data_IF_538315866850
#
_entry.id   IF_538315866850
#
_cell.length_a   1.000
_cell.length_b   1.000
_cell.length_c   1.000
_cell.angle_alpha   90.00
_cell.angle_beta   90.00
_cell.angle_gamma   90.00
#
_symmetry.space_group_name_H-M   'P 1'
#
loop_
_entity.id
_entity.type
_entity.pdbx_description
1 polymer ?
#
# COMPACT_ATOMS: atom_id res chain seq x y z
N UNK A 1 -15.26 -10.94 7.36
CA UNK A 1 -15.29 -9.33 7.83
C UNK A 1 -16.46 -8.40 8.04
N UNK A 2 -17.92 -8.64 7.81
CA UNK A 2 -18.91 -8.35 8.33
C UNK A 2 -19.33 -9.00 9.60
N UNK A 3 -19.50 -10.15 9.97
CA UNK A 3 -19.37 -10.31 11.21
C UNK A 3 -18.32 -9.64 12.41
N UNK A 4 -17.43 -9.98 11.82
CA UNK A 4 -16.08 -9.21 13.10
C UNK A 4 -16.66 -7.81 13.36
N UNK A 5 -17.43 -6.98 12.31
CA UNK A 5 -17.31 -5.57 12.15
C UNK A 5 -18.84 -5.88 13.27
N UNK A 6 -19.80 -6.37 13.08
CA UNK A 6 -21.00 -6.99 13.80
C UNK A 6 -20.43 -7.12 14.96
N UNK A 7 -19.71 -7.59 15.73
CA UNK A 7 -19.32 -8.37 17.09
C UNK A 7 -18.61 -7.26 17.54
N UNK A 8 -17.42 -6.68 16.53
CA UNK A 8 -16.79 -5.00 17.67
C UNK A 8 -17.75 -3.95 17.73
N UNK A 9 -18.97 -3.59 16.76
CA UNK A 9 -20.11 -2.60 17.39
C UNK A 9 -20.34 -3.18 18.66
N UNK A 10 -20.75 -4.34 18.85
CA UNK A 10 -21.75 -5.08 19.47
C UNK A 10 -20.91 -4.63 21.37
N UNK A 11 -19.42 -5.05 20.90
CA UNK A 11 -18.69 -4.96 22.28
C UNK A 11 -18.26 -3.62 22.55
N UNK A 12 -18.57 -2.70 21.17
CA UNK A 12 -17.77 -1.28 21.42
C UNK A 12 -16.75 -1.00 21.35
N UNK A 13 -15.93 -2.02 20.50
CA UNK A 13 -14.22 -2.19 20.28
C UNK A 13 -13.94 -1.27 19.28
N UNK A 14 -13.40 -0.44 19.58
CA UNK A 14 -13.71 0.78 18.20
C UNK A 14 -12.02 0.87 17.53
N UNK A 15 -11.22 -0.13 18.41
CA UNK A 15 -9.95 -0.89 17.75
C UNK A 15 -10.28 -1.76 16.63
N UNK A 16 -11.20 -2.49 16.99
CA UNK A 16 -11.42 -4.32 16.76
C UNK A 16 -12.80 -3.47 15.26
N UNK A 17 -13.11 -2.60 15.52
CA UNK A 17 -13.60 -2.20 14.26
C UNK A 17 -13.27 -1.16 13.43
N UNK A 18 -11.95 -0.58 13.82
CA UNK A 18 -11.33 0.32 12.53
C UNK A 18 -10.36 -0.97 12.00
N UNK A 19 -10.10 -2.28 12.54
CA UNK A 19 -9.46 -3.82 12.14
C UNK A 19 -10.46 -4.12 11.39
N UNK A 20 -11.26 -4.50 11.33
CA UNK A 20 -12.38 -5.01 10.44
C UNK A 20 -12.80 -4.36 8.83
N UNK A 21 -12.94 -2.62 9.43
CA UNK A 21 -13.38 -2.11 8.13
C UNK A 21 -12.22 -1.56 7.28
N UNK A 22 -10.66 -1.74 7.86
CA UNK A 22 -9.27 -1.91 7.04
C UNK A 22 -9.35 -3.32 6.48
N UNK A 23 -9.79 -4.29 6.77
CA UNK A 23 -9.72 -5.87 6.24
C UNK A 23 -10.97 -5.82 5.33
N UNK A 24 -11.77 -5.23 5.28
CA UNK A 24 -12.85 -5.21 4.45
C UNK A 24 -12.53 -4.49 2.89
N UNK A 25 -12.02 -3.22 3.58
CA UNK A 25 -11.09 -2.31 2.37
C UNK A 25 -10.20 -3.42 1.44
N UNK A 26 -9.18 -3.91 2.39
CA UNK A 26 -8.45 -4.96 1.46
C UNK A 26 -9.17 -6.07 0.65
N UNK A 27 -10.37 -6.71 1.12
CA UNK A 27 -10.79 -7.82 0.74
C UNK A 27 -11.47 -6.96 -0.80
N UNK A 28 -12.03 -5.75 -0.48
CA UNK A 28 -12.87 -5.46 -1.84
C UNK A 28 -11.95 -5.01 -2.94
N UNK A 29 -10.59 -4.61 -2.21
CA UNK A 29 -9.68 -3.94 -3.48
C UNK A 29 -8.66 -5.36 -3.68
N UNK A 30 -9.06 -6.42 -2.97
CA UNK A 30 -8.13 -7.93 -4.12
C UNK A 30 -9.66 -8.04 -4.86
N UNK A 31 -10.68 -8.17 -4.48
CA UNK A 31 -12.03 -8.57 -5.37
C UNK A 31 -11.87 -7.65 -6.50
N UNK A 32 -11.71 -5.73 -7.08
CA UNK A 32 -11.47 -5.18 -7.47
C UNK A 32 -12.80 -4.28 -7.76
N UNK A 33 -13.33 -4.43 -6.38
CA UNK A 33 -14.40 -3.48 -6.22
C UNK A 33 -14.07 -2.33 -5.26
N UNK A 34 -13.16 -1.54 -5.80
CA UNK A 34 -12.49 -0.05 -5.78
C UNK A 34 -13.13 0.70 -5.32
N UNK A 35 -14.48 0.90 -5.45
CA UNK A 35 -15.11 1.82 -4.70
C UNK A 35 -15.78 1.35 -3.49
N UNK A 36 -16.01 -0.12 -3.13
CA UNK A 36 -16.23 -0.31 -1.86
C UNK A 36 -14.92 -0.20 -0.65
N UNK A 37 -14.13 -0.71 -1.67
CA UNK A 37 -12.56 -0.57 -1.45
C UNK A 37 -11.91 0.66 -0.47
N UNK A 38 -12.31 1.89 -1.08
CA UNK A 38 -12.50 3.19 -0.63
C UNK A 38 -12.91 3.77 0.62
N UNK A 39 -14.27 3.50 0.93
CA UNK A 39 -15.26 3.36 1.31
C UNK A 39 -14.79 2.99 2.39
N UNK A 40 -14.59 1.74 2.87
CA UNK A 40 -14.41 1.09 3.82
C UNK A 40 -12.65 1.28 4.39
N UNK A 41 -12.23 1.67 3.67
CA UNK A 41 -10.49 2.07 3.71
C UNK A 41 -10.63 3.74 4.67
N UNK A 42 -11.53 3.97 4.06
CA UNK A 42 -11.94 5.72 4.73
C UNK A 42 -12.75 5.81 6.30
N UNK A 43 -13.42 4.49 5.98
CA UNK A 43 -14.21 4.61 7.53
C UNK A 43 -13.00 3.76 8.42
N UNK A 44 -12.14 3.38 8.38
CA UNK A 44 -10.77 2.82 8.68
C UNK A 44 -10.14 3.44 9.43
N UNK A 45 -9.56 4.67 8.88
CA UNK A 45 -9.16 6.13 8.60
C UNK A 45 -9.14 6.63 9.46
N UNK A 46 -10.81 6.96 9.45
CA UNK A 46 -11.46 8.02 10.42
C UNK A 46 -12.00 7.36 11.83
N UNK A 47 -11.87 5.94 12.42
CA UNK A 47 -11.79 5.53 13.12
C UNK A 47 -10.86 5.23 13.78
N UNK A 48 -9.41 4.81 13.30
CA UNK A 48 -8.31 4.97 13.49
C UNK A 48 -7.62 6.05 14.00
N UNK A 49 -7.91 6.84 13.16
CA UNK A 49 -7.46 8.56 13.51
C UNK A 49 -8.56 8.79 15.19
N UNK A 50 -9.36 8.51 15.23
CA UNK A 50 -10.07 9.43 16.49
C UNK A 50 -9.50 8.22 17.39
N UNK A 51 -9.06 7.46 17.66
CA UNK A 51 -8.45 6.56 18.88
C UNK A 51 -7.20 6.82 19.18
N UNK A 52 -6.54 7.32 18.10
CA UNK A 52 -5.31 7.78 17.98
C UNK A 52 -4.61 6.34 17.71
N UNK A 53 -4.96 5.31 17.43
CA UNK A 53 -4.26 4.31 16.84
C UNK A 53 -2.73 4.69 16.38
N UNK A 54 -1.76 3.25 16.95
CA UNK A 54 -0.14 3.85 16.59
C UNK A 54 -0.27 3.13 14.84
N UNK A 55 -0.58 2.59 14.80
CA UNK A 55 -0.89 1.81 13.33
C UNK A 55 -1.45 2.73 12.22
N UNK A 56 -2.48 3.73 12.52
CA UNK A 56 -3.49 4.04 11.23
C UNK A 56 -2.67 4.57 10.36
N UNK A 57 -1.42 4.57 10.51
CA UNK A 57 -0.15 5.06 8.98
C UNK A 57 -0.39 4.09 7.85
N UNK A 58 -0.71 2.47 8.41
CA UNK A 58 -0.70 1.54 7.24
C UNK A 58 -2.04 1.55 6.65
N UNK A 59 -2.87 1.86 7.18
CA UNK A 59 -4.55 1.91 6.52
C UNK A 59 -4.61 3.28 5.60
N UNK A 60 -3.80 4.27 5.91
CA UNK A 60 -3.52 5.50 5.51
C UNK A 60 -2.62 5.32 3.88
N UNK A 61 -1.59 4.28 4.38
CA UNK A 61 -1.15 3.58 2.97
C UNK A 61 -1.53 2.77 2.06
N UNK A 62 -2.35 2.13 2.82
CA UNK A 62 -3.43 0.71 2.19
C UNK A 62 -4.05 2.02 0.52
N UNK A 63 -4.94 3.01 1.49
CA UNK A 63 -5.69 4.56 0.82
C UNK A 63 -4.59 4.75 -0.34
N UNK A 64 -3.39 5.01 0.10
CA UNK A 64 -2.47 5.46 -1.24
C UNK A 64 -2.54 4.59 -1.99
N UNK A 65 -2.19 3.38 -1.98
CA UNK A 65 -2.06 2.38 -2.91
C UNK A 65 -3.06 2.10 -3.76
N UNK A 66 -5.27 2.44 -3.17
CA UNK A 66 -6.11 1.97 -4.01
C UNK A 66 -6.25 3.61 -4.68
N UNK A 67 -5.29 4.62 -4.15
CA UNK A 67 -5.26 5.89 -5.45
C UNK A 67 -4.67 5.43 -6.39
N UNK A 68 -3.29 5.14 -6.17
CA UNK A 68 -2.45 4.24 -7.65
C UNK A 68 -3.25 3.19 -8.32
N UNK A 69 -4.12 2.36 -7.93
CA UNK A 69 -4.83 1.32 -8.64
C UNK A 69 -5.84 2.04 -9.43
N UNK A 70 -6.83 3.26 -9.23
CA UNK A 70 -7.55 3.99 -9.59
C UNK A 70 -6.90 5.17 -10.62
N UNK A 71 -5.53 5.07 -10.64
CA UNK A 71 -4.94 5.94 -11.19
C UNK A 71 -4.96 7.31 -11.16
N UNK A 72 -5.21 7.68 -9.25
CA UNK A 72 -5.26 9.06 -8.64
C UNK A 72 -3.59 9.17 -7.97
N UNK A 73 -3.05 9.06 -8.66
CA UNK A 73 -1.73 9.45 -8.84
C UNK A 73 -0.71 10.31 -7.24
N UNK A 74 -1.48 11.66 -7.99
CA UNK A 74 -1.43 12.41 -7.37
C UNK A 74 -1.80 12.88 -5.41
N UNK A 75 -2.85 12.54 -5.39
CA UNK A 75 -3.22 12.25 -3.91
C UNK A 75 -2.65 11.13 -3.77
N UNK A 76 -2.22 10.19 -4.20
CA UNK A 76 -1.30 8.61 -3.79
C UNK A 76 -0.11 9.22 -2.87
N UNK A 77 0.35 10.04 -3.58
CA UNK A 77 1.73 10.75 -3.65
C UNK A 77 1.69 11.00 -2.43
N UNK A 78 0.57 11.90 -2.18
CA UNK A 78 0.68 13.23 -0.87
C UNK A 78 0.08 12.17 0.52
N UNK A 79 -0.55 11.04 0.29
CA UNK A 79 -0.44 10.08 1.28
C UNK A 79 0.61 9.25 1.96
N UNK A 80 1.08 8.59 0.75
CA UNK A 80 2.70 7.80 0.65
C UNK A 80 3.50 9.07 1.87
N UNK A 81 3.79 10.39 1.04
CA UNK A 81 4.56 11.25 1.83
C UNK A 81 4.13 11.76 2.84
N UNK A 82 2.88 11.28 3.68
CA UNK A 82 2.27 11.59 5.28
C UNK A 82 2.79 10.41 5.75
N UNK A 83 2.64 9.07 5.51
CA UNK A 83 3.09 7.80 5.95
C UNK A 83 4.79 7.68 6.74
N UNK A 84 5.38 8.39 5.43
CA UNK A 84 7.32 8.60 5.87
C UNK A 84 7.58 9.65 6.51
N UNK A 85 6.43 10.26 7.17
CA UNK A 85 6.93 11.21 8.13
C UNK A 85 6.39 10.44 9.49
N UNK A 86 6.07 9.43 9.50
CA UNK A 86 5.30 8.82 10.48
C UNK A 86 6.86 7.79 11.36
N UNK A 87 6.13 7.42 12.38
CA UNK A 87 7.06 5.82 13.06
C UNK A 87 6.83 5.11 12.72
N UNK A 88 6.19 4.83 12.00
CA UNK A 88 5.37 3.18 12.13
C UNK A 88 5.87 2.85 10.46
N UNK A 89 7.10 1.58 11.20
CA UNK A 89 8.11 1.08 9.75
C UNK A 89 7.46 0.63 8.73
N UNK A 90 5.93 -0.35 9.32
CA UNK A 90 5.29 -0.86 8.04
C UNK A 90 4.97 0.17 7.11
N UNK A 91 4.32 1.11 7.39
CA UNK A 91 3.48 1.97 6.72
C UNK A 91 4.87 2.54 5.69
N UNK A 92 5.97 2.85 5.91
CA UNK A 92 7.75 3.06 5.02
C UNK A 92 7.37 2.35 4.07
N UNK A 93 7.67 1.01 4.40
CA UNK A 93 7.23 0.00 3.17
C UNK A 93 6.28 -0.13 2.00
N UNK A 94 4.94 0.20 2.79
CA UNK A 94 4.03 0.62 1.60
C UNK A 94 3.92 1.80 1.04
N UNK A 95 4.47 2.74 1.83
CA UNK A 95 4.60 3.97 1.07
C UNK A 95 5.94 3.96 0.13
N UNK A 96 6.89 3.92 0.18
CA UNK A 96 7.88 3.29 -0.57
C UNK A 96 7.52 2.87 -1.99
N UNK A 97 6.40 1.41 -1.52
CA UNK A 97 6.30 0.23 -2.59
C UNK A 97 5.15 1.05 -3.43
N UNK A 98 4.19 1.92 -2.90
CA UNK A 98 3.40 2.81 -3.25
C UNK A 98 4.09 4.06 -4.37
N UNK A 99 5.21 4.61 -3.58
CA UNK A 99 5.87 5.67 -4.80
C UNK A 99 6.53 5.16 -6.09
N UNK A 100 6.71 4.06 -5.81
CA UNK A 100 7.89 3.46 -7.03
C UNK A 100 6.51 2.79 -7.82
N UNK A 101 5.82 2.95 -8.12
CA UNK A 101 4.65 2.09 -8.58
C UNK A 101 4.04 3.37 -9.40
N UNK A 102 4.24 4.73 -8.43
CA UNK A 102 3.84 5.97 -8.94
C UNK A 102 4.79 6.43 -9.71
N UNK A 103 6.22 6.23 -9.66
CA UNK A 103 7.04 7.26 -10.20
C UNK A 103 7.18 6.41 -11.42
N UNK A 104 6.73 4.97 -11.51
CA UNK A 104 6.80 4.02 -12.47
C UNK A 104 7.35 4.51 -14.17
N UNK A 105 6.19 5.46 -14.18
CA UNK A 105 6.19 6.01 -15.61
C UNK A 105 6.43 7.40 -15.74
N UNK A 106 6.86 7.89 -14.41
CA UNK A 106 7.75 9.45 -14.59
C UNK A 106 8.53 9.58 -15.08
N UNK A 107 8.63 10.53 -15.95
CA UNK A 107 10.11 11.29 -17.23
C UNK A 107 11.39 11.06 -15.96
N UNK A 108 11.04 11.47 -14.82
CA UNK A 108 12.12 11.93 -13.82
C UNK A 108 12.21 11.28 -12.32
N UNK A 109 13.84 10.57 -13.00
CA UNK A 109 13.71 9.39 -12.27
C UNK A 109 14.31 9.53 -10.71
N UNK A 110 13.93 11.25 -10.16
CA UNK A 110 14.24 11.47 -8.73
C UNK A 110 13.73 10.80 -7.75
N UNK A 111 12.33 10.20 -8.23
CA UNK A 111 10.96 9.83 -7.42
C UNK A 111 11.70 8.38 -7.41
N UNK A 112 11.47 7.89 -8.42
CA UNK A 112 12.13 5.85 -8.36
C UNK A 112 13.38 5.58 -7.24
N UNK A 113 14.32 6.43 -8.03
CA UNK A 113 16.13 5.90 -7.25
C UNK A 113 15.64 6.38 -5.71
N UNK A 114 14.77 7.50 -5.28
CA UNK A 114 15.05 7.82 -3.75
C UNK A 114 13.89 6.65 -2.81
N UNK A 115 13.01 5.98 -3.61
CA UNK A 115 12.47 4.99 -3.06
C UNK A 115 12.82 3.83 -3.23
N UNK A 116 12.93 3.59 -3.86
CA UNK A 116 13.50 1.99 -4.78
C UNK A 116 14.83 1.37 -3.48
N UNK A 117 15.70 2.08 -3.37
CA UNK A 117 16.95 1.61 -2.40
C UNK A 117 16.06 1.14 -0.49
N UNK A 118 15.39 2.31 0.04
CA UNK A 118 14.64 1.74 0.76
C UNK A 118 14.05 0.95 1.38
N UNK A 119 13.50 0.77 -0.28
CA UNK A 119 12.54 -0.71 -0.09
C UNK A 119 13.15 -1.61 -0.24
N UNK A 120 14.05 -2.15 -1.00
CA UNK A 120 15.07 -3.00 -1.06
C UNK A 120 15.52 -3.07 0.46
N UNK A 121 16.31 -2.45 1.57
CA UNK A 121 16.81 -2.53 2.59
C UNK A 121 15.36 -2.65 3.46
N UNK A 122 14.26 -2.35 3.24
CA UNK A 122 12.96 -3.02 3.91
C UNK A 122 13.18 -4.81 3.97
N UNK A 123 13.01 -4.92 2.73
CA UNK A 123 12.68 -6.34 2.46
C UNK A 123 13.87 -7.63 2.56
N UNK A 124 15.13 -7.02 2.86
CA UNK A 124 16.65 -7.76 3.05
C UNK A 124 16.13 -7.54 4.06
N UNK A 125 15.43 -7.23 5.27
CA UNK A 125 15.04 -7.86 6.89
C UNK A 125 14.28 -8.43 7.20
N UNK A 126 13.88 -9.09 5.68
CA UNK A 126 13.14 -10.75 5.87
C UNK A 126 11.46 -10.11 5.60
N UNK A 127 11.08 -9.23 5.00
CA UNK A 127 9.94 -8.20 5.09
C UNK A 127 9.76 -9.24 3.97
N UNK A 128 8.37 -10.25 4.03
CA UNK A 128 7.65 -10.50 2.69
C UNK A 128 5.84 -10.48 2.88
N UNK A 129 5.75 -10.09 1.76
CA UNK A 129 3.79 -10.01 1.33
C UNK A 129 3.87 -9.93 0.08
N UNK A 130 2.55 -11.44 -0.81
CA UNK A 130 2.67 -11.13 -1.48
C UNK A 130 1.90 -10.17 -2.35
N UNK A 131 1.23 -9.30 -1.75
CA UNK A 131 0.93 -7.76 -2.09
C UNK A 131 2.39 -6.95 -3.12
N UNK A 132 3.24 -7.00 -2.59
CA UNK A 132 4.31 -6.26 -2.59
C UNK A 132 5.00 -7.32 -4.71
N UNK A 133 5.11 -8.41 -4.61
CA UNK A 133 4.79 -8.92 -5.63
C UNK A 133 3.60 -8.41 -6.89
N UNK A 134 2.88 -8.46 -6.33
CA UNK A 134 1.93 -7.47 -7.61
C UNK A 134 2.64 -6.31 -7.77
N UNK A 135 2.13 -5.44 -6.69
CA UNK A 135 2.97 -4.32 -6.95
C UNK A 135 4.33 -3.56 -7.37
N UNK A 136 4.97 -4.86 -7.39
CA UNK A 136 6.31 -4.92 -8.29
C UNK A 136 5.94 -5.19 -9.59
N UNK A 137 4.96 -6.40 -10.00
CA UNK A 137 4.59 -6.02 -11.40
C UNK A 137 3.80 -5.11 -12.12
N UNK A 138 2.90 -4.37 -11.09
CA UNK A 138 2.48 -3.02 -11.75
C UNK A 138 3.50 -2.44 -12.05
N UNK A 139 4.32 -1.84 -11.15
CA UNK A 139 5.31 -1.23 -11.29
C UNK A 139 6.28 -1.51 -12.64
N UNK A 140 6.73 -3.08 -12.68
CA UNK A 140 7.15 -3.37 -13.76
C UNK A 140 6.53 -2.48 -15.30
N UNK A 141 5.21 -3.36 -15.49
CA UNK A 141 4.22 -2.96 -16.40
C UNK A 141 4.22 -1.48 -16.55
N UNK A 142 4.19 -0.67 -16.03
CA UNK A 142 4.02 0.73 -15.84
C UNK A 142 5.75 1.61 -16.44
N UNK A 143 6.58 0.92 -16.11
CA UNK A 143 7.62 1.45 -16.30
C UNK A 143 7.86 0.81 -18.25
N UNK A 144 7.49 -0.76 -18.21
CA UNK A 144 7.89 -1.03 -19.33
C UNK A 144 7.24 -0.57 -20.82
N UNK A 145 5.90 -0.32 -20.41
CA UNK A 145 5.06 1.12 -21.68
C UNK A 145 5.56 2.20 -21.81
N UNK A 146 6.35 2.72 -20.35
CA UNK A 146 6.81 4.15 -20.44
C UNK A 146 8.01 4.10 -21.49
N UNK A 147 8.88 2.86 -21.99
CA UNK A 147 10.24 2.77 -21.88
C UNK A 147 11.28 2.82 -21.04
N UNK A 148 11.27 2.65 -19.54
CA UNK A 148 12.16 2.77 -18.45
C UNK A 148 12.53 1.33 -17.82
N UNK A 149 13.45 0.62 -19.35
CA UNK A 149 14.18 -0.40 -19.00
C UNK A 149 14.47 -0.83 -17.78
N UNK A 150 15.39 0.02 -17.44
CA UNK A 150 16.13 -0.22 -15.91
C UNK A 150 15.05 -0.14 -14.53
N UNK A 151 13.56 0.62 -14.21
CA UNK A 151 12.89 0.29 -13.63
C UNK A 151 12.24 -0.97 -13.79
N UNK A 152 11.92 -1.30 -14.90
CA UNK A 152 11.09 -2.88 -15.51
C UNK A 152 12.00 -3.75 -14.71
N UNK A 153 13.27 -3.80 -14.68
CA UNK A 153 14.03 -4.63 -14.47
C UNK A 153 14.16 -4.71 -13.08
N UNK A 154 14.25 -3.89 -12.66
CA UNK A 154 14.23 -3.59 -11.17
C UNK A 154 13.46 -4.02 -10.45
N UNK A 155 12.05 -3.74 -10.90
CA UNK A 155 10.81 -3.88 -10.09
C UNK A 155 9.93 -5.65 -10.33
N UNK A 156 11.13 -5.81 -11.86
CA UNK A 156 10.56 -7.55 -11.75
C UNK A 156 11.69 -8.51 -10.84
N UNK A 157 12.68 -8.10 -10.92
CA UNK A 157 13.59 -8.66 -9.44
C UNK A 157 12.70 -8.58 -8.11
N UNK A 158 12.52 -7.49 -7.89
CA UNK A 158 11.64 -7.11 -6.93
C UNK A 158 10.65 -8.26 -6.30
N UNK A 159 9.50 -8.16 -7.29
CA UNK A 159 8.66 -8.92 -7.66
C UNK A 159 8.64 -10.54 -7.89
N UNK A 160 9.61 -10.78 -7.88
CA UNK A 160 10.04 -12.14 -7.99
C UNK A 160 10.83 -12.69 -6.45
N UNK A 161 11.48 -11.91 -6.36
CA UNK A 161 12.04 -12.42 -4.92
C UNK A 161 11.14 -12.48 -4.14
N UNK A 162 9.86 -11.61 -3.88
CA UNK A 162 9.04 -12.07 -3.06
C UNK A 162 8.19 -13.28 -3.46
N UNK A 163 7.89 -13.55 -4.60
CA UNK A 163 7.06 -14.81 -5.09
C UNK A 163 7.92 -15.61 -4.69
N UNK A 164 8.77 -15.84 -4.54
CA UNK A 164 10.03 -16.99 -3.72
C UNK A 164 9.72 -17.08 -2.62
N UNK A 165 8.95 -16.41 -2.00
CA UNK A 165 9.13 -16.51 -0.18
C UNK A 165 7.67 -16.92 0.12
N UNK A 166 6.80 -16.57 -1.11
CA UNK A 166 5.42 -16.73 -0.26
C UNK A 166 5.06 -18.64 -1.02
N UNK A 167 5.50 -19.15 -1.72
CA UNK A 167 5.09 -20.34 -2.09
C UNK A 167 5.57 -21.74 -1.53
#
# INVERSE_FOLDING_TARGET
VEEAERLARDNGSRYDLAQAMFLRGHTNRVAGDLVAAEEALEEAWQVSQAIADPNRMVVKACLGLLYVERGRVGPARAEFRACLRSHVQQAHIWAHLGMLVAAADDPDDTLWAAHFEPLVQYLERGWSDPAIAQFGQLAADRAERAGFEHRAVDAIHLARAQQSLTS
#
